data_IF_373186658544
#
_entry.id   IF_373186658544
#
_cell.length_a   1.000
_cell.length_b   1.000
_cell.length_c   1.000
_cell.angle_alpha   90.00
_cell.angle_beta   90.00
_cell.angle_gamma   90.00
#
_symmetry.space_group_name_H-M   'P 1'
#
loop_
_entity.id
_entity.type
_entity.pdbx_description
1 polymer ?
#
# COMPACT_ATOMS: atom_id res chain seq x y z
N UNK A 1 16.03 -8.37 -4.47
CA UNK A 1 15.38 -7.69 -3.40
C UNK A 1 13.97 -7.68 -4.16
N UNK A 2 13.36 -8.98 -2.91
CA UNK A 2 12.21 -9.02 -3.12
C UNK A 2 11.31 -8.08 -2.94
N UNK A 3 10.28 -8.17 -4.12
CA UNK A 3 9.01 -6.91 -3.84
C UNK A 3 7.92 -7.44 -3.18
N UNK A 4 7.58 -7.16 -1.80
CA UNK A 4 6.34 -7.62 -1.56
C UNK A 4 5.16 -6.34 -1.48
N UNK A 5 4.44 -6.64 -2.49
CA UNK A 5 3.34 -6.03 -3.09
C UNK A 5 2.80 -5.22 -1.44
N UNK A 6 2.32 -5.68 -0.22
CA UNK A 6 1.27 -5.96 0.86
C UNK A 6 2.32 -4.78 1.71
N UNK A 7 3.63 -4.31 1.18
CA UNK A 7 4.23 -3.85 2.18
C UNK A 7 3.85 -2.40 2.52
N UNK A 8 3.18 -2.43 4.16
CA UNK A 8 2.57 -1.23 4.63
C UNK A 8 3.51 -0.76 5.87
N UNK A 9 4.49 0.73 5.75
CA UNK A 9 4.84 1.41 6.14
C UNK A 9 3.92 1.62 7.85
N UNK A 10 2.65 1.91 8.34
CA UNK A 10 1.86 1.69 9.36
C UNK A 10 1.84 0.48 9.86
N UNK A 11 2.17 -0.54 9.55
CA UNK A 11 1.85 -2.00 10.08
C UNK A 11 3.09 -1.67 11.49
N UNK A 12 2.34 -2.16 12.46
CA UNK A 12 3.61 -2.41 14.07
C UNK A 12 3.57 -3.86 14.64
N UNK A 13 2.47 -4.94 14.18
CA UNK A 13 2.21 -5.81 14.29
C UNK A 13 2.84 -6.37 13.50
N UNK A 14 3.60 -7.36 13.73
CA UNK A 14 3.70 -8.25 12.65
C UNK A 14 3.02 -10.24 13.23
N UNK A 15 1.94 -10.09 11.62
CA UNK A 15 0.92 -11.18 11.45
C UNK A 15 0.92 -11.99 10.56
N UNK A 16 2.75 -11.99 10.40
CA UNK A 16 2.97 -12.99 9.28
C UNK A 16 2.67 -12.66 7.69
N UNK A 17 1.51 -11.61 7.77
CA UNK A 17 0.91 -11.63 6.16
C UNK A 17 2.07 -11.37 4.93
N UNK A 18 3.28 -10.78 5.08
CA UNK A 18 4.42 -10.28 4.32
C UNK A 18 4.29 -11.16 3.35
N UNK A 19 3.41 -11.62 1.61
CA UNK A 19 3.61 -12.53 1.18
C UNK A 19 4.23 -11.76 -0.58
N UNK A 20 5.19 -12.16 -0.78
CA UNK A 20 5.84 -11.85 -2.54
C UNK A 20 4.27 -11.97 -3.21
N UNK A 21 3.66 -12.71 -3.30
CA UNK A 21 2.60 -12.73 -4.23
C UNK A 21 1.21 -12.34 -3.64
N UNK A 22 0.86 -11.75 -2.63
CA UNK A 22 -0.19 -10.67 -2.30
C UNK A 22 -0.59 -9.70 -3.15
N UNK A 23 -1.77 -10.02 -3.07
CA UNK A 23 -2.72 -9.28 -4.35
C UNK A 23 -2.88 -7.74 -3.59
N UNK A 24 -2.83 -7.39 -2.38
CA UNK A 24 -2.83 -6.23 -1.66
C UNK A 24 -1.64 -5.30 -1.73
N UNK A 25 -2.24 -3.86 -2.66
CA UNK A 25 -1.02 -2.92 -3.47
C UNK A 25 -1.47 -2.01 -2.26
N UNK A 26 -0.50 -1.40 -1.15
CA UNK A 26 -1.00 -0.26 -0.56
C UNK A 26 -0.67 1.01 -1.13
N UNK A 27 -1.04 2.17 -1.21
CA UNK A 27 -1.00 3.24 -1.33
C UNK A 27 -2.07 4.12 -1.29
N UNK A 28 -2.03 5.27 -2.61
CA UNK A 28 -3.35 6.42 -2.72
C UNK A 28 -4.54 6.12 -3.57
N UNK A 29 -5.73 5.39 -3.27
CA UNK A 29 -6.76 5.11 -3.92
C UNK A 29 -7.62 6.50 -4.71
N UNK A 30 -7.07 7.32 -3.93
CA UNK A 30 -7.97 8.84 -4.05
C UNK A 30 -7.46 9.51 -5.07
N UNK A 31 -8.42 9.48 -6.00
CA UNK A 31 -7.99 10.16 -7.41
C UNK A 31 -7.89 11.93 -7.41
N UNK A 32 -8.17 12.40 -6.46
CA UNK A 32 -7.64 13.66 -6.09
C UNK A 32 -6.39 13.77 -5.71
N UNK A 33 -5.76 12.98 -5.65
CA UNK A 33 -4.17 13.33 -4.93
C UNK A 33 -3.52 12.79 -5.56
N UNK A 34 -2.46 13.79 -5.85
CA UNK A 34 -1.24 13.38 -6.69
C UNK A 34 -0.26 12.07 -6.67
N UNK A 35 -0.15 11.35 -5.40
CA UNK A 35 0.11 10.20 -5.47
C UNK A 35 -0.95 8.62 -5.88
N UNK A 36 -1.82 9.34 -6.17
CA UNK A 36 -2.92 8.51 -6.99
C UNK A 36 -2.32 7.35 -7.44
N UNK A 37 -2.73 6.06 -7.40
CA UNK A 37 -2.43 5.27 -8.20
C UNK A 37 -3.52 4.01 -8.56
N UNK A 38 -4.08 3.80 -9.64
CA UNK A 38 -5.22 2.88 -9.88
C UNK A 38 -5.01 1.05 -9.73
N UNK A 39 -3.90 1.20 -9.35
CA UNK A 39 -3.30 -0.53 -8.94
C UNK A 39 -3.28 -0.61 -7.34
N UNK A 40 -3.69 0.50 -6.81
CA UNK A 40 -3.79 0.15 -5.28
C UNK A 40 -5.08 -0.50 -4.71
N UNK A 41 -5.18 -1.55 -3.80
CA UNK A 41 -6.11 -2.16 -3.53
C UNK A 41 -6.70 -2.09 -2.07
N UNK A 42 -5.43 -0.99 -1.51
CA UNK A 42 -5.66 -1.22 -0.36
C UNK A 42 -4.94 0.68 0.21
N UNK A 43 -5.82 1.61 0.91
CA UNK A 43 -5.46 2.74 1.18
C UNK A 43 -4.31 2.63 2.23
N UNK A 44 -3.24 3.17 2.58
CA UNK A 44 -2.70 3.16 3.36
C UNK A 44 -1.77 3.98 4.25
N UNK A 45 -2.78 5.32 4.02
CA UNK A 45 -2.47 6.85 4.35
C UNK A 45 -1.61 7.57 4.08
N UNK A 46 -1.03 7.15 2.91
CA UNK A 46 -0.12 7.67 2.50
C UNK A 46 -0.56 8.73 1.23
N UNK A 47 -1.78 8.77 1.24
CA UNK A 47 -2.24 9.74 0.79
C UNK A 47 -2.44 11.39 1.19
N UNK A 48 -1.54 11.69 0.93
CA UNK A 48 -1.29 13.55 1.40
C UNK A 48 -1.74 14.30 1.16
N UNK A 49 -2.93 15.32 1.51
CA UNK A 49 -3.25 16.32 0.86
C UNK A 49 -2.10 17.44 0.75
N UNK A 50 -1.83 17.99 -0.53
CA UNK A 50 -1.14 19.19 -1.17
C UNK A 50 -1.44 20.13 -0.12
#
# INVERSE_FOLDING_TARGET
MENFPNYNPLANTDDASCDPNSADIFGCMDDAYLEYDSTVTNDNGSSKRQ
#
